data_IF_981456324089
#
_entry.id   IF_981456324089
#
_cell.length_a   1.000
_cell.length_b   1.000
_cell.length_c   1.000
_cell.angle_alpha   90.00
_cell.angle_beta   90.00
_cell.angle_gamma   90.00
#
_symmetry.space_group_name_H-M   'P 1'
#
loop_
_entity.id
_entity.type
_entity.pdbx_description
1 polymer ?
#
# COMPACT_ATOMS: atom_id res chain seq x y z
N UNK A 1 12.42 4.02 -7.75
CA UNK A 1 10.77 3.23 -7.88
C UNK A 1 10.50 2.30 -6.43
N UNK A 2 11.04 2.12 -5.23
CA UNK A 2 10.06 1.30 -4.27
C UNK A 2 10.16 2.07 -3.16
N UNK A 3 10.30 3.09 -3.05
CA UNK A 3 9.98 4.75 -2.36
C UNK A 3 8.56 4.97 -2.72
N UNK A 4 8.70 5.32 -3.42
CA UNK A 4 7.16 5.79 -4.62
C UNK A 4 6.05 4.82 -4.35
N UNK A 5 6.23 3.60 -4.37
CA UNK A 5 5.04 2.68 -4.24
C UNK A 5 4.92 2.84 -2.91
N UNK A 6 6.18 2.70 -1.78
CA UNK A 6 5.66 2.66 -0.32
C UNK A 6 5.26 3.75 0.29
N UNK A 7 5.46 4.96 -0.46
CA UNK A 7 4.57 6.08 -0.45
C UNK A 7 3.30 6.35 -0.21
N UNK A 8 2.62 5.78 -1.71
CA UNK A 8 1.40 5.71 -2.19
C UNK A 8 0.71 4.67 -1.62
N UNK A 9 1.35 3.32 -1.19
CA UNK A 9 0.94 2.46 -0.16
C UNK A 9 0.33 3.26 1.38
N UNK A 10 1.12 3.94 1.77
CA UNK A 10 1.16 4.25 3.42
C UNK A 10 0.03 5.41 2.79
N UNK A 11 -0.26 6.17 2.43
CA UNK A 11 -1.34 7.21 2.05
C UNK A 11 -2.59 6.78 1.99
N UNK A 12 -2.68 5.39 0.51
CA UNK A 12 -3.84 4.69 0.94
C UNK A 12 -4.40 3.98 2.47
N UNK A 13 -3.21 3.51 2.62
CA UNK A 13 -3.78 2.56 4.08
C UNK A 13 -4.14 4.07 5.06
N UNK A 14 -3.18 5.21 5.04
CA UNK A 14 -3.73 5.84 6.20
C UNK A 14 -5.36 6.97 5.90
N UNK A 15 -5.46 6.66 4.54
CA UNK A 15 -7.06 6.75 3.91
C UNK A 15 -8.37 6.21 4.03
N UNK A 16 -7.86 4.69 4.22
CA UNK A 16 -8.71 3.27 4.95
C UNK A 16 -9.06 3.68 5.93
N UNK A 17 -8.10 4.31 6.63
CA UNK A 17 -7.90 3.99 8.61
C UNK A 17 -8.23 5.36 8.74
N UNK A 18 -8.33 6.01 8.29
CA UNK A 18 -9.15 7.69 8.90
C UNK A 18 -10.81 7.51 8.57
N UNK A 19 -11.43 6.46 7.24
CA UNK A 19 -12.25 6.29 6.89
C UNK A 19 -13.27 5.25 7.85
N UNK A 20 -12.34 4.33 8.10
CA UNK A 20 -12.99 3.45 9.29
C UNK A 20 -13.38 4.48 10.44
N UNK A 21 -12.14 5.15 10.33
CA UNK A 21 -12.12 5.83 11.92
C UNK A 21 -13.51 6.62 12.04
N UNK A 22 -14.10 7.60 11.04
CA UNK A 22 -14.82 8.21 10.57
C UNK A 22 -16.90 7.64 10.68
N UNK A 23 -16.44 6.45 9.72
CA UNK A 23 -17.37 5.64 10.19
C UNK A 23 -17.79 4.93 11.30
N UNK A 24 -16.65 4.73 12.18
CA UNK A 24 -16.93 4.37 13.53
C UNK A 24 -17.26 5.48 14.79
N UNK A 25 -16.93 6.87 14.62
CA UNK A 25 -17.76 8.23 15.23
C UNK A 25 -19.05 8.25 14.75
N UNK A 26 -19.26 8.12 13.44
CA UNK A 26 -20.56 7.97 12.91
C UNK A 26 -22.13 6.85 13.40
N UNK A 27 -21.39 5.99 13.72
CA UNK A 27 -21.98 4.64 14.26
C UNK A 27 -22.40 5.09 15.81
N UNK A 28 -21.17 4.95 16.50
CA UNK A 28 -21.36 5.21 17.48
C UNK A 28 -21.51 6.01 18.67
N UNK A 29 -21.37 7.49 17.76
CA UNK A 29 -21.47 8.99 18.11
C UNK A 29 -23.15 9.24 18.11
N UNK A 30 -23.90 8.59 18.35
CA UNK A 30 -25.16 9.34 17.72
C UNK A 30 -25.73 10.46 18.33
N UNK A 31 -25.32 11.46 19.36
CA UNK A 31 -25.96 12.38 20.20
C UNK A 31 -24.35 13.46 20.02
N UNK A 32 -23.08 13.06 19.81
CA UNK A 32 -22.09 14.51 20.07
C UNK A 32 -22.24 14.65 18.57
N UNK A 33 -23.08 14.53 17.10
CA UNK A 33 -22.61 14.62 15.55
C UNK A 33 -24.32 15.49 15.69
N UNK A 34 -24.75 17.08 15.75
CA UNK A 34 -26.01 17.11 15.58
C UNK A 34 -26.42 17.39 13.98
N UNK A 35 -26.15 15.89 13.45
CA UNK A 35 -26.83 15.46 11.90
C UNK A 35 -27.98 15.06 11.75
N UNK A 36 -28.96 15.53 11.02
CA UNK A 36 -29.98 15.06 10.52
C UNK A 36 -29.86 13.75 10.43
N UNK A 37 -31.04 12.85 10.86
CA UNK A 37 -30.99 11.25 11.20
C UNK A 37 -30.79 11.05 9.32
N UNK A 38 -31.49 11.50 8.37
CA UNK A 38 -31.90 11.25 7.22
C UNK A 38 -30.37 11.88 6.13
N UNK A 39 -29.56 12.61 7.23
CA UNK A 39 -27.95 12.84 6.33
C UNK A 39 -27.01 11.81 6.76
N UNK A 40 -27.39 11.50 8.31
CA UNK A 40 -26.69 10.24 8.41
C UNK A 40 -26.67 9.19 7.79
N UNK A 41 -28.05 8.11 7.33
CA UNK A 41 -28.13 7.28 6.59
C UNK A 41 -27.63 7.57 5.45
N UNK A 42 -27.84 8.93 4.17
CA UNK A 42 -27.66 9.22 3.43
C UNK A 42 -25.96 8.94 3.26
N UNK A 43 -25.17 9.54 4.25
CA UNK A 43 -23.71 9.52 4.04
C UNK A 43 -22.92 8.47 4.23
N UNK A 44 -24.03 7.26 5.24
CA UNK A 44 -22.83 5.78 5.53
C UNK A 44 -22.83 5.28 3.95
N UNK A 45 -23.86 5.24 3.58
CA UNK A 45 -23.72 4.46 2.03
C UNK A 45 -22.90 5.00 0.91
N UNK A 46 -22.76 6.39 0.75
CA UNK A 46 -21.13 6.73 0.20
C UNK A 46 -19.66 6.11 0.89
N UNK A 47 -19.93 6.31 2.19
CA UNK A 47 -18.74 6.19 3.07
C UNK A 47 -18.16 4.62 2.74
N UNK A 48 -19.41 3.90 2.97
CA UNK A 48 -18.91 2.33 3.15
C UNK A 48 -18.10 2.09 1.69
N UNK A 49 -18.86 2.64 0.85
CA UNK A 49 -18.47 2.24 -0.80
C UNK A 49 -17.07 3.03 -1.04
N UNK A 50 -16.73 3.91 -0.23
CA UNK A 50 -15.30 4.81 -0.69
C UNK A 50 -14.40 3.65 0.50
N UNK A 51 -14.58 3.08 1.55
CA UNK A 51 -13.87 2.64 2.15
C UNK A 51 -13.66 1.26 1.41
N UNK A 52 -14.87 0.28 0.61
CA UNK A 52 -14.33 -0.63 0.17
C UNK A 52 -13.43 -0.36 -1.20
N UNK A 53 -13.75 0.96 -2.00
CA UNK A 53 -13.03 1.00 -2.79
C UNK A 53 -11.40 1.41 -2.99
N UNK A 54 -11.21 2.00 -1.80
CA UNK A 54 -9.59 1.97 -0.93
C UNK A 54 -9.29 0.63 -0.69
N UNK A 55 -9.67 -0.38 -0.04
CA UNK A 55 -9.65 -1.17 0.43
C UNK A 55 -9.17 -1.98 -1.03
N UNK A 56 -9.90 -2.29 -1.65
CA UNK A 56 -9.47 -2.88 -2.95
C UNK A 56 -8.70 -2.28 -4.17
N UNK A 57 -7.95 -1.17 -4.03
CA UNK A 57 -7.29 -0.24 -4.21
C UNK A 57 -5.45 -0.87 -3.50
N UNK A 58 -5.35 -0.88 -2.10
CA UNK A 58 -4.86 -1.30 -1.19
C UNK A 58 -4.38 -2.90 -1.78
N UNK A 59 -5.04 -3.27 -2.09
CA UNK A 59 -5.19 -4.97 -2.32
C UNK A 59 -4.02 -5.05 -3.62
N UNK A 60 -4.63 -4.42 -4.40
CA UNK A 60 -4.19 -3.99 -5.89
C UNK A 60 -2.24 -3.75 -5.69
N UNK A 61 -2.41 -3.12 -4.65
CA UNK A 61 -1.17 -2.01 -4.51
C UNK A 61 -0.10 -3.43 -4.23
N UNK A 62 -0.78 -4.39 -3.24
CA UNK A 62 0.17 -5.18 -2.33
C UNK A 62 0.50 -6.11 -3.34
N UNK A 63 -0.33 -6.58 -4.08
CA UNK A 63 -0.15 -7.38 -5.08
C UNK A 63 0.82 -7.20 -6.49
N UNK A 64 0.53 -5.97 -6.77
CA UNK A 64 1.25 -5.38 -7.58
C UNK A 64 2.96 -5.40 -6.63
N UNK A 65 3.49 -5.16 -5.98
CA UNK A 65 4.52 -5.00 -5.00
C UNK A 65 4.77 -6.71 -5.05
N UNK A 66 4.25 -7.33 -4.38
CA UNK A 66 4.56 -8.66 -4.53
C UNK A 66 5.13 -9.57 -5.90
N UNK A 67 3.76 -9.11 -6.74
CA UNK A 67 4.73 -9.66 -8.27
C UNK A 67 5.81 -9.05 -8.71
N UNK A 68 6.04 -7.52 -8.61
CA UNK A 68 7.67 -6.66 -8.51
C UNK A 68 8.56 -7.36 -7.85
N UNK A 69 8.73 -7.43 -6.69
CA UNK A 69 9.53 -8.49 -5.76
C UNK A 69 9.81 -9.85 -6.31
N UNK A 70 8.69 -10.71 -6.84
CA UNK A 70 8.97 -11.97 -7.52
C UNK A 70 10.21 -12.05 -8.92
N UNK A 71 9.78 -10.96 -9.45
CA UNK A 71 9.83 -10.46 -10.64
C UNK A 71 11.25 -9.78 -10.84
N UNK A 72 12.17 -9.47 -9.77
CA UNK A 72 13.13 -8.65 -10.02
C UNK A 72 14.45 -9.63 -9.45
N UNK A 73 15.13 -9.15 -10.68
CA UNK A 73 16.71 -10.58 -10.90
C UNK A 73 17.13 -10.09 -9.38
N UNK A 74 17.48 -10.91 -8.49
CA UNK A 74 18.26 -11.69 -7.63
C UNK A 74 19.62 -11.48 -7.83
N UNK A 75 20.23 -9.98 -7.98
CA UNK A 75 22.03 -10.11 -8.08
C UNK A 75 22.73 -10.83 -6.78
N UNK A 76 23.14 -11.41 -6.96
CA UNK A 76 23.34 -12.37 -5.81
C UNK A 76 24.94 -11.15 -5.74
N UNK A 77 25.53 -10.71 -4.85
CA UNK A 77 26.83 -10.30 -4.91
C UNK A 77 27.31 -11.46 -3.88
N UNK A 78 28.13 -12.09 -4.77
CA UNK A 78 29.41 -13.49 -4.58
C UNK A 78 30.11 -11.78 -4.05
N UNK A 79 30.47 -12.47 -2.44
CA UNK A 79 31.91 -11.92 -1.92
C UNK A 79 32.77 -11.69 -2.21
N UNK A 80 32.69 -10.34 -3.41
CA UNK A 80 34.39 -10.43 -4.24
C UNK A 80 35.86 -10.90 -3.19
N UNK A 81 36.48 -11.73 -3.63
CA UNK A 81 37.79 -12.05 -2.49
C UNK A 81 38.67 -11.44 -2.93
N UNK A 82 38.45 -10.35 -4.11
CA UNK A 82 39.49 -9.13 -4.40
C UNK A 82 38.46 -7.79 -4.42
N UNK A 83 39.42 -7.22 -3.46
CA UNK A 83 39.01 -5.46 -3.21
C UNK A 83 39.88 -4.95 -4.52
N UNK A 84 38.95 -5.27 -5.75
CA UNK A 84 39.50 -3.98 -6.68
C UNK A 84 39.26 -2.57 -6.59
N UNK A 85 39.82 -2.19 -6.64
CA UNK A 85 39.06 -0.80 -6.50
C UNK A 85 38.61 -0.14 -7.68
N UNK A 86 38.52 -0.65 -8.85
CA UNK A 86 38.26 -0.42 -10.12
C UNK A 86 37.13 -0.75 -10.74
N UNK A 87 36.71 -2.26 -10.33
CA UNK A 87 35.78 -3.43 -11.10
C UNK A 87 34.47 -2.95 -11.19
N UNK A 88 34.00 -2.32 -12.06
CA UNK A 88 32.46 -2.34 -12.36
C UNK A 88 31.51 -4.12 -11.78
N UNK A 89 30.28 -3.71 -10.97
CA UNK A 89 29.45 -4.89 -10.69
C UNK A 89 29.78 -5.36 -11.89
N UNK A 90 30.04 -6.60 -12.00
CA UNK A 90 29.91 -7.90 -12.85
C UNK A 90 28.33 -8.53 -12.03
N UNK A 91 27.41 -8.09 -12.57
CA UNK A 91 26.18 -8.26 -12.60
C UNK A 91 26.32 -9.53 -13.03
N UNK A 92 26.61 -10.81 -12.97
CA UNK A 92 25.97 -12.41 -13.24
C UNK A 92 24.93 -12.43 -12.93
N UNK A 93 23.77 -12.38 -14.03
CA UNK A 93 22.82 -13.03 -14.53
C UNK A 93 22.62 -14.97 -14.04
N UNK A 94 22.01 -14.74 -13.07
CA UNK A 94 21.99 -16.33 -12.82
C UNK A 94 20.55 -16.91 -13.39
N UNK A 95 20.42 -16.78 -14.44
CA UNK A 95 19.59 -17.54 -15.73
C UNK A 95 20.23 -18.67 -16.66
N UNK A 96 20.69 -19.92 -16.27
CA UNK A 96 21.11 -20.81 -16.74
C UNK A 96 21.23 -22.36 -16.22
N UNK A 97 19.96 -23.03 -15.89
CA UNK A 97 19.84 -24.36 -15.53
C UNK A 97 19.33 -24.65 -15.98
#
# INVERSE_FOLDING_TARGET
MSMFLNIVILFDAASVAFLLITFLMLTFNEESIEISKAHKENGKKPLILSILLYAAILLLLFIYKAYKSKHSPKYVQLPSTYYSSNDECEQYELNKI
#
